data_IF_443112753198
#
_entry.id   IF_443112753198
#
_cell.length_a   1.000
_cell.length_b   1.000
_cell.length_c   1.000
_cell.angle_alpha   90.00
_cell.angle_beta   90.00
_cell.angle_gamma   90.00
#
_symmetry.space_group_name_H-M   'P 1'
#
loop_
_entity.id
_entity.type
_entity.pdbx_description
1 polymer ?
#
# COMPACT_ATOMS: atom_id res chain seq x y z
N UNK A 1 -1.43 24.10 21.44
CA UNK A 1 -1.09 23.86 20.70
C UNK A 1 -1.57 23.57 19.57
N UNK A 2 -2.16 23.34 18.33
CA UNK A 2 -3.06 22.70 17.58
C UNK A 2 -2.61 22.35 16.60
N UNK A 3 -2.56 20.85 16.67
CA UNK A 3 -1.99 19.93 15.60
C UNK A 3 -2.86 19.49 14.72
N UNK A 4 -2.67 20.27 14.03
CA UNK A 4 -4.19 20.00 12.52
C UNK A 4 -3.30 19.17 11.77
N UNK A 5 -3.67 17.37 11.72
CA UNK A 5 -3.05 16.62 11.07
C UNK A 5 -4.52 16.19 9.76
N UNK A 6 -4.83 16.53 8.71
CA UNK A 6 -5.52 16.53 7.63
C UNK A 6 -4.62 15.93 6.77
N UNK A 7 -4.98 14.24 6.76
CA UNK A 7 -4.83 13.14 5.90
C UNK A 7 -3.53 12.17 6.78
N UNK A 8 -4.29 11.67 7.42
CA UNK A 8 -3.37 10.36 8.30
C UNK A 8 -3.47 9.63 7.99
N UNK A 9 -2.74 8.27 7.08
CA UNK A 9 -3.42 6.79 7.27
C UNK A 9 -3.13 6.13 8.33
N UNK A 10 -3.80 5.37 9.26
CA UNK A 10 -3.20 5.01 10.24
C UNK A 10 -3.71 3.63 9.88
N UNK A 11 -2.91 2.36 9.79
CA UNK A 11 -2.81 1.23 9.90
C UNK A 11 -2.53 0.51 11.34
N UNK A 12 -3.55 0.21 11.87
CA UNK A 12 -3.74 -0.51 13.21
C UNK A 12 -3.74 -1.65 13.22
N UNK A 13 -2.56 -2.42 12.86
CA UNK A 13 -2.57 -4.10 12.85
C UNK A 13 -1.65 -4.59 13.00
N UNK A 14 -1.22 -5.74 13.79
CA UNK A 14 -0.24 -5.76 14.59
C UNK A 14 0.86 -6.71 13.71
N UNK A 15 -0.20 -7.58 12.80
CA UNK A 15 0.11 -8.21 11.75
C UNK A 15 1.06 -7.47 10.42
N UNK A 16 1.01 -6.44 10.26
CA UNK A 16 1.22 -5.60 9.14
C UNK A 16 2.93 -5.30 8.92
N UNK A 17 3.37 -6.17 8.83
CA UNK A 17 4.60 -6.45 8.60
C UNK A 17 5.51 -4.81 8.06
N UNK A 18 4.91 -4.42 6.85
CA UNK A 18 5.56 -3.46 5.63
C UNK A 18 4.56 -2.77 5.09
N UNK A 19 4.45 -1.08 4.97
CA UNK A 19 3.62 -0.73 3.98
C UNK A 19 4.36 -0.08 2.30
N UNK A 20 3.92 -0.63 1.39
CA UNK A 20 4.60 -0.08 0.17
C UNK A 20 4.00 0.96 -0.56
N UNK A 21 4.54 2.03 -0.87
CA UNK A 21 3.87 3.28 -1.30
C UNK A 21 4.59 3.03 -2.71
N UNK A 22 3.76 2.28 -3.88
CA UNK A 22 4.06 2.39 -5.38
C UNK A 22 3.13 2.39 -6.04
N UNK A 23 3.43 3.03 -7.71
CA UNK A 23 2.63 3.53 -8.72
C UNK A 23 2.16 1.79 -8.99
N UNK A 24 0.75 1.87 -9.38
CA UNK A 24 -0.04 1.50 -10.41
C UNK A 24 0.26 0.99 -12.09
N UNK A 25 1.18 0.44 -12.27
CA UNK A 25 1.34 0.36 -13.68
C UNK A 25 0.62 -0.52 -14.30
N UNK A 26 0.69 0.22 -16.02
CA UNK A 26 0.37 -0.54 -16.89
C UNK A 26 0.70 -2.14 -17.52
N UNK A 27 -0.16 -3.17 -17.38
CA UNK A 27 0.38 -4.78 -17.65
C UNK A 27 -0.22 -5.11 -18.64
N UNK A 28 0.33 -5.29 -20.25
CA UNK A 28 -0.80 -5.65 -21.31
C UNK A 28 -1.60 -4.80 -21.59
N UNK A 29 -3.14 -5.73 -21.20
CA UNK A 29 -4.43 -5.18 -21.27
C UNK A 29 -4.98 -4.71 -19.64
N UNK A 30 -4.47 -4.98 -18.99
CA UNK A 30 -4.33 -4.84 -17.39
C UNK A 30 -3.61 -3.93 -16.60
N UNK A 31 -3.68 -4.17 -15.23
CA UNK A 31 -2.54 -3.15 -14.23
C UNK A 31 -2.12 -3.96 -13.12
N UNK A 32 -0.93 -3.59 -12.69
CA UNK A 32 0.03 -4.59 -11.56
C UNK A 32 0.60 -3.25 -10.65
N UNK A 33 0.70 -3.85 -9.42
CA UNK A 33 1.80 -3.21 -8.62
C UNK A 33 3.06 -4.02 -8.40
N UNK A 34 4.76 -3.78 -8.56
CA UNK A 34 5.53 -5.09 -8.09
C UNK A 34 5.33 -4.99 -7.04
N UNK A 35 5.79 -6.07 -6.73
CA UNK A 35 6.19 -6.48 -5.08
C UNK A 35 7.28 -6.70 -4.93
N UNK A 36 8.43 -7.14 -4.20
CA UNK A 36 9.47 -7.69 -3.66
C UNK A 36 9.36 -9.32 -3.58
N UNK A 37 10.28 -9.87 -4.21
CA UNK A 37 10.13 -11.35 -4.28
C UNK A 37 10.53 -12.25 -2.96
N UNK A 38 10.76 -11.76 -1.40
CA UNK A 38 10.98 -11.51 -0.40
C UNK A 38 9.35 -11.98 0.08
N UNK A 39 7.91 -11.23 -0.53
CA UNK A 39 7.03 -11.30 0.33
C UNK A 39 5.87 -12.40 -0.44
N UNK A 40 7.08 -13.39 -1.81
CA UNK A 40 5.89 -14.16 -2.59
C UNK A 40 5.95 -15.46 -1.11
N UNK A 41 4.19 -15.51 -1.44
CA UNK A 41 3.33 -16.54 -0.61
C UNK A 41 2.49 -16.21 0.48
N UNK A 42 3.09 -14.41 0.98
CA UNK A 42 2.25 -13.64 2.22
C UNK A 42 0.97 -13.01 1.68
N UNK A 43 -0.01 -13.37 2.12
CA UNK A 43 -0.99 -12.16 2.01
C UNK A 43 -0.66 -11.02 1.90
N UNK A 44 -1.09 -9.82 1.18
CA UNK A 44 -0.94 -8.24 1.25
C UNK A 44 -2.38 -7.48 0.75
N UNK A 45 -2.24 -6.22 1.17
CA UNK A 45 -3.23 -5.70 1.48
C UNK A 45 -3.15 -4.62 0.60
N UNK A 46 -3.39 -4.16 -0.79
CA UNK A 46 -3.65 -2.82 -1.71
C UNK A 46 -4.57 -1.88 -1.27
N UNK A 47 -4.18 -0.84 -0.83
CA UNK A 47 -5.16 0.08 -1.25
C UNK A 47 -4.74 1.35 -2.25
N UNK A 48 -5.61 1.61 -2.89
CA UNK A 48 -5.75 2.24 -3.81
C UNK A 48 -6.33 4.07 -3.31
N UNK A 49 -6.01 4.66 -3.25
CA UNK A 49 -6.07 6.26 -2.86
C UNK A 49 -7.24 7.00 -3.54
N UNK A 50 -8.12 7.61 -3.14
CA UNK A 50 -9.24 8.36 -4.10
C UNK A 50 -8.27 9.40 -4.50
N UNK A 51 -8.15 10.04 -5.76
CA UNK A 51 -7.83 10.58 -6.49
C UNK A 51 -8.37 12.44 -6.20
#
# INVERSE_FOLDING_TARGET
MELRVKNKLEIVDNDIEILLEKFVTKFGTGAKIDCPKEFLGKKAYVVIRKS
#
